data_IF_085552711820
#
_entry.id   IF_085552711820
#
_cell.length_a   1.000
_cell.length_b   1.000
_cell.length_c   1.000
_cell.angle_alpha   90.00
_cell.angle_beta   90.00
_cell.angle_gamma   90.00
#
_symmetry.space_group_name_H-M   'P 1'
#
loop_
_entity.id
_entity.type
_entity.pdbx_description
1 polymer ?
#
# COMPACT_ATOMS: atom_id res chain seq x y z
N UNK A 1 -9.61 5.76 23.49
CA UNK A 1 -8.47 4.80 23.42
C UNK A 1 -8.78 3.95 22.01
N UNK A 2 -9.35 3.90 21.41
CA UNK A 2 -10.05 3.56 20.05
C UNK A 2 -9.22 5.07 18.71
N UNK A 3 -9.38 6.08 19.07
CA UNK A 3 -8.93 6.72 18.47
C UNK A 3 -7.40 6.88 17.94
N UNK A 4 -6.70 6.73 19.44
CA UNK A 4 -5.07 6.76 19.71
C UNK A 4 -4.92 5.20 18.58
N UNK A 5 -5.50 4.12 18.83
CA UNK A 5 -5.24 2.91 17.97
C UNK A 5 -5.34 3.06 16.77
N UNK A 6 -6.58 3.36 15.80
CA UNK A 6 -6.70 3.95 14.86
C UNK A 6 -5.65 4.75 13.97
N UNK A 7 -4.71 6.44 14.87
CA UNK A 7 -3.78 6.68 14.52
C UNK A 7 -2.84 6.13 14.60
N UNK A 8 -2.50 4.91 15.67
CA UNK A 8 -1.27 4.46 15.43
C UNK A 8 -1.26 3.54 14.25
N UNK A 9 -2.26 2.75 13.85
CA UNK A 9 -2.92 2.09 12.89
C UNK A 9 -2.32 2.74 11.10
N UNK A 10 -3.11 4.04 11.44
CA UNK A 10 -3.18 5.00 10.47
C UNK A 10 -1.11 4.99 9.91
N UNK A 11 -0.40 5.47 11.16
CA UNK A 11 1.08 5.90 11.10
C UNK A 11 2.04 4.19 10.67
N UNK A 12 1.80 3.40 10.84
CA UNK A 12 2.03 1.85 10.71
C UNK A 12 1.69 1.57 9.66
N UNK A 13 0.80 2.37 8.20
CA UNK A 13 0.19 1.90 7.16
C UNK A 13 1.08 2.60 6.19
N UNK A 14 1.01 3.77 6.79
CA UNK A 14 1.70 4.86 5.96
C UNK A 14 3.09 4.56 5.72
N UNK A 15 4.00 4.16 7.00
CA UNK A 15 5.25 3.77 6.91
C UNK A 15 5.36 2.62 6.41
N UNK A 16 4.75 1.66 6.54
CA UNK A 16 4.94 -0.16 5.82
C UNK A 16 4.83 0.23 4.47
N UNK A 17 3.96 0.95 3.68
CA UNK A 17 2.91 0.97 2.27
C UNK A 17 4.00 2.59 1.96
N UNK A 18 4.66 3.42 2.43
CA UNK A 18 5.55 4.25 2.00
C UNK A 18 6.75 3.90 1.88
N UNK A 19 7.38 2.92 2.61
CA UNK A 19 8.81 1.76 2.26
C UNK A 19 8.01 1.20 0.77
N UNK A 20 7.19 0.47 0.42
CA UNK A 20 6.84 0.14 -0.42
C UNK A 20 7.02 0.28 -1.77
N UNK A 21 6.83 1.96 -1.71
CA UNK A 21 6.27 3.20 -2.65
C UNK A 21 7.50 3.48 -2.59
N UNK A 22 8.28 4.10 -1.91
CA UNK A 22 10.04 4.24 -2.09
C UNK A 22 10.37 3.30 -3.07
N UNK A 23 10.56 1.86 -2.64
CA UNK A 23 11.61 0.90 -3.57
C UNK A 23 10.42 0.85 -4.90
N UNK A 24 9.63 0.85 -5.27
CA UNK A 24 8.63 0.98 -6.49
C UNK A 24 9.23 2.36 -7.75
N UNK A 25 9.26 3.33 -6.78
CA UNK A 25 10.16 4.72 -7.44
C UNK A 25 11.15 4.37 -7.76
N UNK A 26 12.13 3.96 -6.79
CA UNK A 26 13.19 3.32 -7.32
C UNK A 26 14.03 2.21 -8.50
N UNK A 27 12.98 1.93 -8.77
CA UNK A 27 12.57 0.80 -10.06
C UNK A 27 13.44 0.97 -11.03
N UNK A 28 13.13 1.51 -11.77
CA UNK A 28 14.05 2.33 -13.08
C UNK A 28 15.34 2.37 -12.66
N UNK A 29 15.75 2.99 -12.18
CA UNK A 29 17.17 2.75 -11.67
C UNK A 29 18.30 1.52 -11.99
N UNK A 30 19.43 1.80 -11.49
CA UNK A 30 20.43 0.65 -11.62
C UNK A 30 20.25 -0.29 -10.16
N UNK A 31 19.92 -1.66 -10.28
CA UNK A 31 20.00 -2.56 -9.43
C UNK A 31 18.05 -2.63 -9.11
N UNK A 32 17.52 -1.79 -10.11
CA UNK A 32 16.12 -1.56 -9.73
C UNK A 32 15.60 -3.45 -9.46
N UNK A 33 15.67 -4.33 -10.20
CA UNK A 33 15.19 -5.72 -10.59
C UNK A 33 16.00 -6.60 -9.14
N UNK A 34 16.49 -6.17 -8.90
CA UNK A 34 17.18 -6.50 -7.33
C UNK A 34 16.35 -6.20 -6.19
N UNK A 35 15.49 -4.69 -6.46
CA UNK A 35 14.80 -4.00 -5.32
C UNK A 35 13.68 -4.65 -5.21
N UNK A 36 13.31 -5.25 -6.11
CA UNK A 36 11.78 -5.77 -6.89
C UNK A 36 11.82 -6.93 -6.03
N UNK A 37 12.65 -7.37 -6.47
CA UNK A 37 13.00 -9.01 -5.74
C UNK A 37 13.12 -8.85 -4.20
N UNK A 38 13.78 -8.24 -3.97
CA UNK A 38 13.49 -8.22 -2.59
C UNK A 38 12.36 -8.02 -2.15
N UNK A 39 11.76 -6.78 -2.83
CA UNK A 39 10.21 -6.83 -1.97
C UNK A 39 9.38 -8.02 -2.28
N UNK A 40 9.65 -8.67 -3.28
CA UNK A 40 8.62 -10.05 -2.87
C UNK A 40 7.40 -9.89 -2.92
N UNK A 41 7.15 -10.68 -1.93
CA UNK A 41 5.68 -10.95 -1.41
C UNK A 41 5.10 -9.77 -0.18
N UNK A 42 6.60 -9.04 0.00
CA UNK A 42 5.86 -8.34 1.18
C UNK A 42 4.99 -7.40 1.37
N UNK A 43 5.10 -6.32 -0.45
CA UNK A 43 4.23 -5.44 -0.11
C UNK A 43 2.61 -6.19 -0.75
N UNK A 44 2.32 -7.43 -0.55
CA UNK A 44 0.66 -7.89 -0.69
C UNK A 44 0.46 -7.87 0.75
N UNK A 45 1.57 -7.65 2.23
CA UNK A 45 1.23 -7.88 3.25
C UNK A 45 0.99 -6.37 3.55
N UNK A 46 1.72 -5.37 3.11
CA UNK A 46 1.58 -3.83 3.01
C UNK A 46 -0.12 -3.77 2.98
N UNK A 47 -0.28 -3.87 1.79
CA UNK A 47 -1.55 -3.74 1.05
C UNK A 47 -3.08 -4.63 1.92
N UNK A 48 -2.98 -5.83 2.53
CA UNK A 48 -3.70 -5.81 3.16
C UNK A 48 -3.96 -5.49 4.56
N UNK A 49 -2.59 -4.64 5.33
CA UNK A 49 -2.68 -3.77 6.14
C UNK A 49 -3.05 -2.02 5.59
N UNK A 50 -3.04 -1.69 4.69
CA UNK A 50 -4.25 -0.72 3.63
C UNK A 50 -5.31 -0.68 3.95
N UNK A 51 -5.61 -2.00 3.50
CA UNK A 51 -7.63 -2.19 3.22
C UNK A 51 -7.93 -2.04 4.75
N UNK A 52 -7.03 -2.83 5.66
CA UNK A 52 -7.58 -2.82 6.97
C UNK A 52 -7.61 -2.09 7.77
N UNK A 53 -6.60 -0.77 7.54
CA UNK A 53 -7.02 0.67 7.93
C UNK A 53 -7.74 1.48 7.82
N UNK A 54 -8.30 1.24 5.77
CA UNK A 54 -9.33 1.96 5.25
C UNK A 54 -10.63 1.58 6.17
N UNK A 55 -10.51 0.53 6.29
CA UNK A 55 -12.11 -0.02 6.60
C UNK A 55 -12.05 0.21 8.17
N UNK A 56 -10.94 0.11 9.20
CA UNK A 56 -10.94 0.57 10.32
C UNK A 56 -11.77 2.40 10.40
N UNK A 57 -10.69 3.33 9.99
CA UNK A 57 -11.06 4.56 9.47
C UNK A 57 -12.40 4.61 9.13
N UNK A 58 -12.93 4.15 8.09
CA UNK A 58 -14.38 4.27 7.93
C UNK A 58 -15.62 4.07 8.88
N UNK A 59 -15.16 2.64 9.37
CA UNK A 59 -15.97 2.07 10.55
C UNK A 59 -15.64 2.66 12.38
N UNK A 60 -14.51 3.54 12.68
CA UNK A 60 -14.58 4.29 13.41
C UNK A 60 -14.90 5.63 13.34
N UNK A 61 -14.46 6.00 12.31
CA UNK A 61 -14.48 7.67 12.26
C UNK A 61 -15.05 7.90 10.96
N UNK A 62 -16.61 7.40 10.70
CA UNK A 62 -17.15 7.75 9.44
C UNK A 62 -17.32 9.22 8.84
N UNK A 63 -17.44 9.94 9.94
CA UNK A 63 -17.39 11.59 9.92
C UNK A 63 -16.35 12.15 9.57
N UNK A 64 -15.02 11.50 9.41
CA UNK A 64 -13.84 11.71 8.51
C UNK A 64 -14.05 11.59 7.12
N UNK A 65 -13.90 9.88 7.21
CA UNK A 65 -13.58 9.15 6.26
C UNK A 65 -14.49 9.89 5.28
N UNK A 66 -16.13 10.19 4.91
CA UNK A 66 -16.93 10.22 3.97
C UNK A 66 -16.55 11.82 3.34
N UNK A 67 -16.51 12.56 4.01
CA UNK A 67 -16.14 14.08 3.54
C UNK A 67 -14.74 14.27 3.23
N UNK A 68 -13.66 13.31 3.73
CA UNK A 68 -12.59 12.99 3.08
C UNK A 68 -12.65 12.96 1.77
N UNK A 69 -13.46 11.84 1.55
CA UNK A 69 -13.63 11.24 0.15
C UNK A 69 -14.06 11.87 -0.75
N UNK A 70 -15.60 12.87 0.07
CA UNK A 70 -15.96 13.63 -1.12
C UNK A 70 -14.96 15.10 -1.35
N UNK A 71 -13.96 15.66 -0.57
CA UNK A 71 -13.47 16.74 -0.79
C UNK A 71 -12.14 15.99 -1.73
N UNK A 72 -11.75 15.01 -1.52
CA UNK A 72 -10.17 14.31 -1.84
C UNK A 72 -10.50 13.55 -3.18
N UNK A 73 -11.56 13.29 -3.43
CA UNK A 73 -12.28 11.94 -4.17
C UNK A 73 -11.32 12.06 -5.15
N UNK A 74 -11.08 12.98 -6.39
CA UNK A 74 -9.60 12.83 -7.36
C UNK A 74 -8.24 12.43 -6.46
N UNK A 75 -7.79 12.60 -5.12
CA UNK A 75 -6.86 11.77 -4.50
C UNK A 75 -6.74 10.54 -4.67
N UNK A 76 -8.37 9.93 -3.82
CA UNK A 76 -8.88 8.48 -3.86
C UNK A 76 -8.42 7.68 -4.76
N UNK A 77 -8.88 8.10 -6.05
CA UNK A 77 -8.75 7.72 -7.15
C UNK A 77 -7.59 7.16 -8.00
N UNK A 78 -6.40 8.65 -7.75
CA UNK A 78 -5.04 8.60 -8.26
C UNK A 78 -4.18 7.70 -7.34
N UNK A 79 -4.51 7.29 -6.23
CA UNK A 79 -4.19 6.38 -4.95
C UNK A 79 -4.73 5.16 -5.05
N UNK A 80 -5.82 4.77 -5.70
CA UNK A 80 -6.29 3.41 -6.07
C UNK A 80 -5.78 2.82 -7.64
N UNK A 81 -5.75 4.05 -8.53
CA UNK A 81 -5.29 3.43 -10.25
C UNK A 81 -3.96 3.26 -9.97
N UNK A 82 -3.20 4.49 -8.88
CA UNK A 82 -1.88 3.91 -8.90
C UNK A 82 -1.38 2.72 -8.45
N UNK A 83 -2.17 2.82 -7.45
CA UNK A 83 -1.88 0.73 -6.95
C UNK A 83 -1.99 0.04 -7.90
N UNK A 84 -3.38 0.25 -8.59
CA UNK A 84 -3.93 -1.41 -9.59
C UNK A 84 -2.73 -1.57 -10.54
N UNK A 85 -1.91 -0.03 -10.88
CA UNK A 85 -0.77 -0.49 -11.99
C UNK A 85 0.45 -0.96 -11.66
N UNK A 86 0.67 -0.18 -10.59
CA UNK A 86 1.93 -0.75 -9.82
C UNK A 86 1.96 -2.61 -9.32
N UNK A 87 1.12 -3.13 -9.16
CA UNK A 87 0.41 -4.31 -8.84
C UNK A 87 0.63 -5.03 -9.91
N UNK A 88 0.01 -4.49 -10.82
CA UNK A 88 -0.04 -5.76 -12.13
C UNK A 88 0.93 -5.77 -12.11
N UNK A 89 2.25 -4.60 -12.46
CA UNK A 89 3.61 -4.93 -13.16
C UNK A 89 4.44 -5.20 -11.98
N UNK A 90 4.08 -5.23 -10.72
CA UNK A 90 4.47 -6.19 -9.79
C UNK A 90 4.76 -7.56 -9.97
N UNK A 91 3.52 -7.76 -10.39
CA UNK A 91 3.04 -9.30 -10.98
C UNK A 91 3.46 -9.90 -11.78
N UNK A 92 3.25 -9.09 -13.42
CA UNK A 92 3.90 -10.02 -14.46
C UNK A 92 4.89 -9.22 -14.88
N UNK A 93 5.44 -8.54 -14.51
CA UNK A 93 6.61 -7.88 -14.80
C UNK A 93 7.80 -9.03 -14.84
N UNK A 94 7.95 -9.89 -13.67
CA UNK A 94 8.97 -11.08 -13.49
C UNK A 94 8.66 -12.39 -15.00
N UNK A 95 7.42 -11.89 -15.40
CA UNK A 95 7.12 -12.87 -16.62
C UNK A 95 7.15 -12.84 -18.03
N UNK A 96 6.84 -10.88 -18.03
CA UNK A 96 6.89 -10.24 -19.39
C UNK A 96 8.55 -9.84 -19.59
N UNK A 97 9.48 -10.41 -18.39
CA UNK A 97 11.15 -10.16 -18.70
C UNK A 97 11.12 -8.98 -18.03
N UNK A 98 12.57 -8.65 -17.84
CA UNK A 98 12.88 -7.77 -16.70
C UNK A 98 13.08 -6.28 -17.45
N UNK A 99 12.72 -6.03 -18.47
CA UNK A 99 12.58 -4.85 -19.31
C UNK A 99 12.47 -3.77 -18.29
N UNK A 100 13.02 -2.48 -18.37
CA UNK A 100 12.37 -0.74 -18.12
C UNK A 100 11.40 -0.49 -18.45
N UNK A 101 10.33 -1.30 -19.22
CA UNK A 101 8.79 -1.10 -19.20
C UNK A 101 8.47 -1.06 -17.79
N UNK A 102 8.56 -1.99 -17.41
CA UNK A 102 7.90 -2.83 -16.43
C UNK A 102 7.81 -2.30 -15.15
N UNK A 103 9.70 -1.83 -15.27
CA UNK A 103 9.71 -0.92 -13.88
C UNK A 103 9.06 0.56 -14.28
N UNK A 104 10.10 1.15 -15.25
CA UNK A 104 9.10 2.56 -15.23
C UNK A 104 6.98 2.28 -14.96
N UNK A 105 6.21 1.60 -15.92
CA UNK A 105 5.29 1.48 -15.18
C UNK A 105 4.69 1.31 -13.61
N UNK A 106 5.81 0.45 -13.03
CA UNK A 106 5.79 0.24 -11.27
C UNK A 106 5.88 1.60 -10.80
N UNK A 107 6.92 2.25 -11.15
CA UNK A 107 7.24 3.74 -10.89
C UNK A 107 6.22 4.87 -11.40
N UNK A 108 5.66 4.57 -12.03
CA UNK A 108 4.10 5.50 -12.47
C UNK A 108 3.14 5.28 -11.62
N UNK A 109 2.96 4.02 -11.58
CA UNK A 109 1.82 3.38 -10.16
C UNK A 109 2.43 4.19 -9.36
N UNK A 110 2.99 4.20 -8.75
CA UNK A 110 3.59 4.09 -7.35
C UNK A 110 3.89 5.59 -7.17
N UNK A 111 4.14 6.65 -8.29
CA UNK A 111 4.06 8.11 -8.72
C UNK A 111 3.06 8.76 -8.08
N UNK A 112 1.53 7.94 -8.72
CA UNK A 112 0.35 8.31 -8.60
C UNK A 112 0.10 8.12 -7.47
N UNK A 113 0.19 7.14 -6.72
CA UNK A 113 -0.40 6.69 -5.06
C UNK A 113 0.09 8.08 -4.22
N UNK A 114 1.97 8.19 -4.94
CA UNK A 114 2.37 9.09 -3.88
C UNK A 114 1.37 11.00 -3.82
N UNK A 115 1.20 10.88 -5.42
CA UNK A 115 0.04 12.09 -5.20
C UNK A 115 -1.63 11.67 -5.34
N UNK A 116 -1.72 10.77 -4.96
CA UNK A 116 -2.93 10.42 -3.97
C UNK A 116 -3.11 10.81 -2.96
N UNK A 117 -2.07 10.30 -2.25
CA UNK A 117 -1.44 10.33 -0.75
C UNK A 117 -1.58 11.62 -0.49
N UNK A 118 -0.77 12.50 -1.01
CA UNK A 118 -0.61 14.05 -0.69
C UNK A 118 -2.03 14.36 -0.77
N UNK A 119 -2.34 14.59 -1.46
CA UNK A 119 -4.10 15.36 -2.11
C UNK A 119 -4.89 14.50 -0.57
N UNK A 120 -4.95 13.30 -0.35
CA UNK A 120 -5.71 13.13 0.79
C UNK A 120 -5.13 13.50 2.22
N UNK A 121 -3.54 13.61 2.36
CA UNK A 121 -3.05 14.16 3.38
C UNK A 121 -3.63 15.94 3.26
N UNK A 122 -3.38 16.34 2.65
CA UNK A 122 -3.44 17.62 2.55
C UNK A 122 -5.02 18.01 2.78
N UNK A 123 -6.18 16.98 2.12
CA UNK A 123 -7.37 17.31 2.53
C UNK A 123 -7.68 16.78 4.41
N UNK A 124 -6.95 16.20 4.29
CA UNK A 124 -7.17 15.75 6.15
C UNK A 124 -6.70 16.40 7.22
N UNK A 125 -5.70 17.26 6.58
CA UNK A 125 -5.23 17.77 7.85
C UNK A 125 -5.76 19.33 7.50
N UNK A 126 -6.82 20.08 6.29
CA UNK A 126 -7.41 20.82 6.46
C UNK A 126 -8.98 20.57 7.55
N UNK A 127 -9.46 19.19 7.35
CA UNK A 127 -10.15 18.44 8.02
C UNK A 127 -9.92 18.82 9.34
N UNK A 128 -8.74 18.37 9.84
CA UNK A 128 -8.31 18.60 11.38
C UNK A 128 -8.48 19.97 11.81
N UNK A 129 -7.82 20.98 10.93
CA UNK A 129 -8.10 22.67 10.90
C UNK A 129 -9.02 23.22 11.22
N UNK A 130 -10.01 22.81 10.28
CA UNK A 130 -11.16 23.90 10.54
C UNK A 130 -12.31 22.69 11.33
N UNK A 131 -12.28 21.68 11.81
CA UNK A 131 -13.12 20.74 12.64
C UNK A 131 -12.83 20.72 13.82
N UNK A 132 -11.24 20.48 14.33
CA UNK A 132 -11.01 20.24 15.77
C UNK A 132 -10.30 18.85 15.10
N UNK A 133 -10.04 17.93 16.17
CA UNK A 133 -10.01 16.08 16.35
C UNK A 133 -11.60 16.09 16.15
N UNK A 134 -11.76 14.86 15.67
CA UNK A 134 -12.91 14.37 15.61
C UNK A 134 -13.29 13.54 17.26
N UNK A 135 -14.16 13.44 17.80
CA UNK A 135 -14.53 13.05 18.88
C UNK A 135 -14.24 11.66 19.16
N UNK A 136 -14.21 11.26 19.89
CA UNK A 136 -14.21 10.05 20.54
C UNK A 136 -15.71 8.91 20.70
N UNK A 137 -15.67 8.53 19.19
CA UNK A 137 -16.99 7.63 19.24
C UNK A 137 -17.32 6.78 19.94
N UNK A 138 -18.28 5.77 20.35
CA UNK A 138 -18.61 5.53 21.21
C UNK A 138 -18.19 3.57 21.61
N UNK A 139 -17.87 3.21 22.48
CA UNK A 139 -16.87 2.36 22.77
C UNK A 139 -17.39 1.24 22.08
N UNK A 140 -17.12 0.86 21.09
CA UNK A 140 -17.66 -0.53 20.48
C UNK A 140 -16.34 -1.50 20.74
N UNK A 141 -17.03 -2.11 22.34
CA UNK A 141 -16.59 -3.24 22.32
C UNK A 141 -16.35 -4.55 21.37
N UNK A 142 -17.00 -4.49 20.07
CA UNK A 142 -16.35 -5.53 18.78
C UNK A 142 -15.19 -4.96 18.28
N UNK A 143 -15.20 -3.58 18.39
CA UNK A 143 -13.60 -3.06 17.40
C UNK A 143 -12.59 -3.53 18.60
N UNK A 144 -12.57 -3.54 19.89
CA UNK A 144 -11.92 -4.07 20.91
C UNK A 144 -11.35 -5.53 20.38
N UNK A 145 -12.44 -6.40 20.50
CA UNK A 145 -12.51 -7.77 20.28
C UNK A 145 -12.21 -8.18 19.24
N UNK A 146 -12.47 -7.38 17.97
CA UNK A 146 -11.83 -7.96 16.68
C UNK A 146 -10.65 -7.20 16.19
N UNK A 147 -10.60 -6.34 16.18
CA UNK A 147 -9.85 -5.23 15.46
C UNK A 147 -8.39 -5.20 16.35
N UNK A 148 -7.94 -5.51 17.59
CA UNK A 148 -6.87 -5.71 17.96
C UNK A 148 -6.13 -6.57 17.57
N UNK A 149 -7.02 -8.18 17.71
CA UNK A 149 -6.80 -9.56 16.97
C UNK A 149 -6.33 -9.74 15.83
N UNK A 150 -7.28 -9.17 14.89
CA UNK A 150 -6.65 -8.72 13.42
C UNK A 150 -5.84 -8.19 13.41
N UNK A 151 -5.08 -6.81 14.08
CA UNK A 151 -4.22 -5.60 13.75
C UNK A 151 -3.18 -6.68 14.36
N UNK A 152 -3.02 -7.44 15.24
CA UNK A 152 -2.06 -8.20 15.64
C UNK A 152 -1.48 -9.29 14.84
N UNK A 153 -2.38 -10.12 14.28
CA UNK A 153 -2.29 -10.97 13.29
C UNK A 153 -2.03 -10.99 11.80
N UNK A 154 -2.10 -9.42 11.17
CA UNK A 154 -1.92 -8.99 10.20
C UNK A 154 -0.13 -8.59 10.66
N UNK A 155 0.16 -8.13 11.55
CA UNK A 155 1.55 -7.41 12.10
C UNK A 155 2.52 -8.79 12.08
N UNK A 156 1.91 -9.85 12.44
CA UNK A 156 2.62 -11.29 12.73
C UNK A 156 2.58 -11.84 11.45
N UNK A 157 1.81 -11.89 10.19
CA UNK A 157 1.71 -12.05 9.07
C UNK A 157 3.08 -11.44 8.22
N UNK A 158 2.82 -10.05 8.46
CA UNK A 158 3.77 -8.70 7.93
C UNK A 158 5.46 -9.17 8.48
N UNK A 159 4.94 -9.71 9.65
CA UNK A 159 6.96 -9.78 10.11
C UNK A 159 7.37 -10.88 9.59
N UNK A 160 6.79 -11.99 9.43
CA UNK A 160 6.26 -13.12 8.68
C UNK A 160 7.18 -13.10 7.37
N UNK A 161 6.28 -12.35 6.18
CA UNK A 161 6.67 -12.22 4.93
C UNK A 161 7.88 -11.87 4.99
N UNK A 162 8.24 -10.89 5.67
CA UNK A 162 9.74 -10.17 5.36
C UNK A 162 10.94 -11.02 5.81
N UNK A 163 10.56 -12.11 6.79
CA UNK A 163 11.65 -12.97 7.07
C UNK A 163 11.64 -14.16 5.96
N UNK A 164 10.80 -14.38 4.91
CA UNK A 164 10.74 -15.39 4.10
C UNK A 164 11.52 -15.09 2.65
N UNK A 165 12.09 -15.87 2.26
CA UNK A 165 12.60 -15.68 1.03
C UNK A 165 11.87 -15.47 -0.16
N UNK A 166 12.25 -14.45 -1.01
CA UNK A 166 10.92 -14.27 -2.26
C UNK A 166 10.64 -15.49 -3.17
N UNK A 167 9.20 -15.61 -3.10
CA UNK A 167 8.81 -16.54 -4.25
C UNK A 167 9.36 -16.41 -5.22
N UNK A 168 9.42 -17.39 -5.93
CA UNK A 168 10.02 -17.80 -7.51
C UNK A 168 9.59 -17.02 -8.83
N UNK A 169 8.03 -16.43 -8.46
CA UNK A 169 7.31 -15.81 -9.21
C UNK A 169 7.79 -14.30 -8.88
N UNK A 170 8.43 -13.54 -7.98
CA UNK A 170 8.52 -12.36 -7.84
C UNK A 170 10.16 -12.27 -8.42
N UNK A 171 10.95 -13.01 -8.67
CA UNK A 171 12.14 -12.97 -9.19
C UNK A 171 12.12 -12.37 -10.13
N UNK A 172 12.86 -10.59 -10.54
CA UNK A 172 13.17 -10.21 -11.48
C UNK A 172 14.28 -10.89 -11.99
N UNK A 173 14.71 -11.20 -13.17
CA UNK A 173 16.09 -11.41 -13.61
C UNK A 173 16.77 -10.38 -13.77
N UNK A 174 18.04 -10.22 -13.70
CA UNK A 174 18.95 -9.12 -13.93
C UNK A 174 19.69 -9.67 -15.34
N UNK A 175 19.23 -9.04 -16.43
CA UNK A 175 19.69 -9.40 -18.05
C UNK A 175 19.48 -10.75 -18.77
N UNK A 176 18.41 -11.65 -17.93
CA UNK A 176 17.99 -12.62 -18.85
C UNK A 176 17.11 -12.57 -19.98
N UNK A 177 17.53 -13.22 -20.87
CA UNK A 177 16.71 -13.25 -22.25
C UNK A 177 15.40 -14.14 -21.93
N UNK A 178 14.29 -13.74 -22.27
CA UNK A 178 12.77 -14.67 -21.76
C UNK A 178 13.09 -15.74 -21.88
N UNK A 179 12.61 -16.41 -21.36
CA UNK A 179 13.12 -18.49 -21.77
C UNK A 179 12.30 -18.08 -22.93
N UNK A 180 12.84 -19.10 -24.00
CA UNK A 180 12.36 -19.24 -25.05
C UNK A 180 10.48 -19.71 -25.39
N UNK A 181 10.35 -20.39 -24.35
CA UNK A 181 9.22 -21.07 -23.80
C UNK A 181 7.96 -20.07 -23.59
N UNK A 182 8.17 -19.07 -23.01
CA UNK A 182 6.94 -17.71 -22.42
C UNK A 182 6.88 -17.27 -24.03
N UNK A 183 5.75 -17.94 -24.93
CA UNK A 183 4.75 -17.63 -25.61
C UNK A 183 4.02 -17.50 -24.99
N UNK A 184 2.57 -16.86 -24.64
CA UNK A 184 1.70 -16.97 -23.71
C UNK A 184 0.60 -17.24 -25.26
N UNK A 185 0.32 -18.37 -25.45
CA UNK A 185 -1.14 -18.73 -26.05
C UNK A 185 -2.21 -17.97 -25.24
#
# INVERSE_FOLDING_TARGET
MTSVVVAAAVVLAVLAEGRTILVCLSAPAAGGAARLTRLGSIFLGTEAWVIAVIGMVNGVHPDLAHPLLEAAGGGAVAYIAGWMVRDLFLWAGPRLGPGLPARVLIAVGASAQVVGAAVLGVALVAALVSTGPPDAGPPGDLLGFVLLPVLVAGLVIQVGLVRLPPASYFRWAEGARPPADARIN
#
